data_IF_502296828825
#
_entry.id   IF_502296828825
#
_cell.length_a   1.000
_cell.length_b   1.000
_cell.length_c   1.000
_cell.angle_alpha   90.00
_cell.angle_beta   90.00
_cell.angle_gamma   90.00
#
_symmetry.space_group_name_H-M   'P 1'
#
loop_
_entity.id
_entity.type
_entity.pdbx_description
1 polymer ?
#
# COMPACT_ATOMS: atom_id res chain seq x y z
N UNK A 1 -42.26 8.81 20.49
CA UNK A 1 -41.91 7.54 19.86
C UNK A 1 -41.34 7.47 18.28
N UNK A 2 -40.17 7.38 18.07
CA UNK A 2 -39.73 7.15 16.88
C UNK A 2 -40.32 6.41 16.19
N UNK A 3 -40.54 6.68 15.16
CA UNK A 3 -41.82 5.41 13.82
C UNK A 3 -40.48 4.54 13.55
N UNK A 4 -40.48 3.37 13.49
CA UNK A 4 -39.49 1.99 13.11
C UNK A 4 -38.86 2.36 11.89
N UNK A 5 -39.64 3.25 10.79
CA UNK A 5 -39.21 3.28 9.65
C UNK A 5 -38.27 4.40 9.58
N UNK A 6 -38.33 5.03 10.88
CA UNK A 6 -37.47 6.71 10.55
C UNK A 6 -35.88 5.56 10.98
N UNK A 7 -35.59 5.09 12.11
CA UNK A 7 -34.78 4.57 12.59
C UNK A 7 -33.67 3.24 11.02
N UNK A 8 -34.69 2.91 10.07
CA UNK A 8 -33.72 2.33 9.14
C UNK A 8 -33.29 2.90 8.49
N UNK A 9 -33.71 4.10 7.77
CA UNK A 9 -33.36 5.27 6.75
C UNK A 9 -32.17 6.09 7.59
N UNK A 10 -32.20 6.24 8.56
CA UNK A 10 -31.00 6.72 9.18
C UNK A 10 -30.15 5.60 9.71
N UNK A 11 -30.00 4.52 9.53
CA UNK A 11 -29.05 3.54 9.27
C UNK A 11 -28.18 3.41 8.17
N UNK A 12 -29.62 3.18 6.94
CA UNK A 12 -28.72 3.38 5.57
C UNK A 12 -28.03 4.85 4.92
N UNK A 13 -28.64 6.05 5.69
CA UNK A 13 -28.21 6.83 5.53
C UNK A 13 -26.33 6.88 5.83
N UNK A 14 -26.55 6.29 7.49
CA UNK A 14 -25.06 6.56 7.91
C UNK A 14 -24.44 4.94 7.36
N UNK A 15 -24.35 4.10 6.71
CA UNK A 15 -23.61 3.29 6.07
C UNK A 15 -23.50 3.74 4.78
N UNK A 16 -24.37 4.20 4.18
CA UNK A 16 -23.98 5.08 2.81
C UNK A 16 -22.86 6.24 3.18
N UNK A 17 -22.87 7.14 3.72
CA UNK A 17 -22.16 7.88 4.15
C UNK A 17 -20.57 7.37 4.35
N UNK A 18 -20.56 6.01 5.41
CA UNK A 18 -19.59 5.53 5.69
C UNK A 18 -18.98 4.82 4.36
N UNK A 19 -19.35 4.70 3.58
CA UNK A 19 -18.86 3.96 2.38
C UNK A 19 -18.58 4.86 1.76
N UNK A 20 -19.36 5.97 1.38
CA UNK A 20 -18.44 7.10 0.70
C UNK A 20 -16.87 7.48 1.35
N UNK A 21 -17.42 7.77 2.12
CA UNK A 21 -16.15 8.15 3.25
C UNK A 21 -14.91 7.08 2.73
N UNK A 22 -14.95 6.27 3.13
CA UNK A 22 -14.36 5.21 2.29
C UNK A 22 -13.46 5.07 1.26
N UNK A 23 -14.36 4.93 -0.02
CA UNK A 23 -14.06 5.44 -0.89
C UNK A 23 -13.09 6.94 -1.00
N UNK A 24 -13.59 7.98 -0.74
CA UNK A 24 -13.15 9.14 -1.03
C UNK A 24 -11.07 9.27 -0.25
N UNK A 25 -11.58 8.22 0.67
CA UNK A 25 -9.89 7.75 1.31
C UNK A 25 -8.88 7.03 0.41
N UNK A 26 -9.65 6.22 -0.26
CA UNK A 26 -9.02 5.25 -0.71
C UNK A 26 -8.46 6.04 -1.99
N UNK A 27 -9.40 6.72 -2.62
CA UNK A 27 -8.90 7.50 -3.90
C UNK A 27 -8.06 8.39 -3.81
N UNK A 28 -7.67 9.11 -2.26
CA UNK A 28 -7.19 10.39 -1.99
C UNK A 28 -5.69 8.93 -1.42
N UNK A 29 -5.42 8.15 -0.93
CA UNK A 29 -4.75 7.37 -0.72
C UNK A 29 -3.60 7.11 -2.20
N UNK A 30 -4.80 6.56 -3.18
CA UNK A 30 -3.99 6.04 -4.42
C UNK A 30 -3.47 7.32 -5.04
N UNK A 31 -3.88 8.26 -4.76
CA UNK A 31 -3.51 9.84 -5.53
C UNK A 31 -2.27 10.26 -4.67
N UNK A 32 -2.17 10.15 -3.93
CA UNK A 32 -1.07 10.74 -3.00
C UNK A 32 0.09 9.39 -3.16
N UNK A 33 -0.36 8.26 -3.66
CA UNK A 33 0.88 7.24 -4.00
C UNK A 33 1.86 7.76 -5.10
N UNK A 34 0.74 7.80 -6.01
CA UNK A 34 1.00 8.76 -7.38
C UNK A 34 1.78 9.52 -7.67
N UNK A 35 1.55 10.73 -6.50
CA UNK A 35 2.06 11.72 -6.62
C UNK A 35 3.83 11.82 -6.02
N UNK A 36 3.88 10.65 -5.01
CA UNK A 36 5.19 10.03 -4.75
C UNK A 36 5.92 9.49 -5.54
N UNK A 37 5.31 8.74 -6.40
CA UNK A 37 6.15 7.91 -7.69
C UNK A 37 6.22 8.41 -8.43
N UNK A 38 5.73 9.83 -8.61
CA UNK A 38 5.75 10.35 -10.03
C UNK A 38 7.68 11.27 -10.22
N UNK A 39 7.75 11.16 -8.90
CA UNK A 39 9.27 11.57 -9.58
C UNK A 39 10.52 10.85 -8.69
N UNK A 40 11.49 10.79 -9.42
CA UNK A 40 12.44 9.43 -9.08
C UNK A 40 13.34 9.67 -7.84
N UNK A 41 13.39 10.26 -7.16
CA UNK A 41 13.63 10.36 -5.69
C UNK A 41 12.97 9.71 -4.51
N UNK A 42 11.34 10.32 -5.11
CA UNK A 42 10.01 9.65 -4.93
C UNK A 42 10.37 7.76 -4.70
N UNK A 43 10.50 7.13 -6.37
CA UNK A 43 10.70 6.09 -6.57
C UNK A 43 12.03 5.28 -5.85
N UNK A 44 13.30 5.94 -6.13
CA UNK A 44 14.13 5.96 -4.76
C UNK A 44 14.40 5.61 -3.72
N UNK A 45 13.76 6.39 -2.79
CA UNK A 45 12.86 6.18 -1.61
C UNK A 45 12.45 5.23 -1.43
N UNK A 46 11.34 4.72 -2.30
CA UNK A 46 10.24 3.49 -1.94
C UNK A 46 10.95 2.43 -2.44
N UNK A 47 11.46 2.20 -4.03
CA UNK A 47 12.16 0.98 -3.54
C UNK A 47 13.25 0.66 -2.52
N UNK A 48 14.19 1.35 -1.98
CA UNK A 48 14.75 1.28 -0.76
C UNK A 48 14.11 0.59 0.37
N UNK A 49 13.09 1.25 0.82
CA UNK A 49 11.89 1.06 1.41
C UNK A 49 11.45 -0.79 1.40
N UNK A 50 11.15 -1.07 -0.18
CA UNK A 50 10.43 -2.81 -0.19
C UNK A 50 11.37 -3.40 -0.12
N UNK A 51 12.61 -2.85 -0.73
CA UNK A 51 14.11 -3.91 -0.74
C UNK A 51 14.55 -4.25 0.81
N UNK A 52 14.74 -3.10 1.24
CA UNK A 52 15.02 -3.55 2.79
C UNK A 52 14.05 -4.11 3.98
N UNK A 53 12.85 -4.10 3.55
CA UNK A 53 11.77 -4.72 3.87
C UNK A 53 12.00 -6.59 3.71
N UNK A 54 12.61 -6.80 2.48
CA UNK A 54 13.26 -8.25 2.42
C UNK A 54 12.01 -8.83 1.11
N UNK A 55 11.62 -7.89 0.35
CA UNK A 55 10.22 -8.57 -0.68
C UNK A 55 10.83 -9.04 -1.91
N UNK A 56 12.16 -9.17 -1.83
CA UNK A 56 13.19 -9.46 -3.14
C UNK A 56 14.18 -10.45 -2.53
N UNK A 57 14.52 -11.07 -1.24
CA UNK A 57 14.86 -12.09 -0.62
C UNK A 57 14.46 -13.28 0.53
N UNK A 58 15.19 -14.16 0.20
CA UNK A 58 14.36 -15.05 1.54
C UNK A 58 14.95 -14.85 2.66
N UNK A 59 13.47 -14.99 3.32
CA UNK A 59 13.36 -14.45 4.81
C UNK A 59 14.07 -15.75 5.75
N UNK A 60 14.18 -16.95 5.42
CA UNK A 60 14.43 -18.30 5.70
C UNK A 60 15.68 -18.44 6.94
N UNK A 61 15.47 -18.79 8.21
CA UNK A 61 16.24 -18.94 9.32
C UNK A 61 16.17 -20.56 10.11
N UNK A 62 17.32 -20.59 10.71
CA UNK A 62 17.07 -21.72 11.34
C UNK A 62 16.76 -21.65 13.11
N UNK A 63 16.39 -19.99 13.02
CA UNK A 63 15.93 -19.29 14.61
C UNK A 63 14.75 -19.05 13.57
N UNK A 64 13.16 -19.77 14.59
CA UNK A 64 11.78 -19.09 14.24
C UNK A 64 11.91 -17.79 14.56
N UNK A 65 12.34 -17.38 15.80
CA UNK A 65 11.84 -15.97 16.54
C UNK A 65 12.32 -14.79 15.33
N UNK A 66 13.75 -15.19 14.28
CA UNK A 66 14.47 -13.95 13.65
C UNK A 66 13.37 -13.95 12.40
N UNK A 67 13.30 -15.52 11.80
CA UNK A 67 12.38 -15.83 10.19
C UNK A 67 10.93 -14.56 10.94
N UNK A 68 10.04 -15.08 11.96
CA UNK A 68 8.93 -14.73 12.15
C UNK A 68 8.76 -12.93 11.92
N UNK A 69 10.43 -12.23 12.48
CA UNK A 69 10.40 -10.88 12.39
C UNK A 69 10.72 -10.54 10.98
N UNK A 70 11.16 -10.95 10.40
CA UNK A 70 11.50 -11.04 8.64
C UNK A 70 10.34 -11.49 8.49
N UNK A 71 9.78 -11.83 8.48
CA UNK A 71 7.96 -12.24 7.87
C UNK A 71 6.83 -10.76 8.04
N UNK A 72 7.81 -10.76 9.30
CA UNK A 72 7.07 -9.34 9.96
C UNK A 72 7.51 -7.95 8.73
N UNK A 73 8.25 -8.01 8.54
CA UNK A 73 9.29 -6.70 8.07
C UNK A 73 8.41 -6.87 6.36
N UNK A 74 8.56 -8.35 5.80
CA UNK A 74 8.39 -8.52 4.46
C UNK A 74 6.78 -8.63 4.04
N UNK A 75 6.40 -8.71 5.28
CA UNK A 75 4.43 -8.53 4.89
C UNK A 75 4.66 -7.10 4.89
N UNK A 76 4.67 -6.27 5.38
CA UNK A 76 4.61 -5.01 5.54
C UNK A 76 5.42 -4.66 3.36
N UNK A 77 6.43 -4.65 3.84
CA UNK A 77 6.95 -4.29 1.97
C UNK A 77 5.85 -5.15 1.19
N UNK A 78 5.16 -6.05 1.01
CA UNK A 78 4.22 -6.33 0.56
C UNK A 78 3.19 -5.96 0.53
N UNK A 79 2.50 -5.15 1.00
CA UNK A 79 1.73 -4.70 1.21
C UNK A 79 1.48 -3.43 0.48
N UNK A 80 2.41 -2.98 0.63
CA UNK A 80 3.11 -1.14 -0.02
C UNK A 80 3.62 -1.57 -1.98
N UNK A 81 4.00 -2.80 -2.22
CA UNK A 81 4.41 -3.56 -3.27
C UNK A 81 3.22 -3.77 -4.20
N UNK A 82 1.98 -4.60 -3.55
CA UNK A 82 0.55 -4.94 -4.16
C UNK A 82 0.01 -3.63 -4.00
N UNK A 83 -0.06 -2.64 -3.51
CA UNK A 83 -0.38 -1.54 -3.80
C UNK A 83 0.03 -0.29 -4.90
N UNK A 84 0.99 -0.59 -5.40
CA UNK A 84 2.17 -0.15 -6.11
C UNK A 84 1.45 -0.99 -7.19
N UNK A 85 1.38 -2.27 -7.22
CA UNK A 85 0.96 -3.02 -8.82
C UNK A 85 -0.66 -2.36 -9.30
N UNK A 86 -1.49 -2.39 -8.26
CA UNK A 86 -2.93 -1.88 -8.47
C UNK A 86 -2.98 -0.64 -8.77
N UNK A 87 -2.14 0.54 -8.19
CA UNK A 87 -2.76 1.72 -8.38
C UNK A 87 -1.79 2.58 -9.72
N UNK A 88 -0.57 2.08 -9.68
CA UNK A 88 0.57 2.57 -10.70
C UNK A 88 1.19 1.63 -10.93
N UNK A 89 1.37 0.40 -11.88
CA UNK A 89 2.18 -0.72 -12.35
C UNK A 89 3.55 0.13 -12.99
N UNK A 90 3.14 0.80 -13.90
CA UNK A 90 3.66 1.73 -15.32
C UNK A 90 5.08 2.46 -14.42
N UNK A 91 4.54 3.10 -13.26
CA UNK A 91 5.47 3.64 -12.21
C UNK A 91 6.43 2.93 -11.72
N UNK A 92 5.87 1.78 -10.93
CA UNK A 92 6.75 0.43 -10.56
C UNK A 92 7.85 0.21 -11.63
N UNK A 93 7.07 -0.20 -12.92
CA UNK A 93 7.69 -1.22 -14.00
C UNK A 93 9.27 0.33 -14.04
N UNK A 94 9.26 1.68 -14.13
CA UNK A 94 9.46 2.54 -14.36
C UNK A 94 10.86 2.58 -12.97
N UNK A 95 10.71 2.32 -11.93
CA UNK A 95 11.33 2.41 -10.66
C UNK A 95 12.01 1.08 -10.42
N UNK A 96 11.77 -0.08 -11.18
CA UNK A 96 12.43 -1.02 -11.13
C UNK A 96 13.63 -1.13 -12.07
N UNK A 97 13.36 -0.68 -13.22
CA UNK A 97 14.33 -0.57 -14.45
C UNK A 97 15.27 0.97 -14.23
N UNK A 98 15.02 1.67 -13.17
CA UNK A 98 16.15 2.84 -12.55
C UNK A 98 17.04 1.97 -11.94
N UNK A 99 16.19 1.00 -10.94
CA UNK A 99 17.33 0.03 -9.83
C UNK A 99 17.99 -0.72 -10.42
N UNK A 100 17.75 -1.27 -11.73
CA UNK A 100 18.56 -1.95 -12.21
C UNK A 100 19.87 -1.60 -13.23
N UNK A 101 19.60 -0.29 -13.23
CA UNK A 101 20.73 0.54 -13.84
C UNK A 101 21.25 0.85 -12.93
N UNK A 102 22.71 0.81 -12.72
CA UNK A 102 23.57 1.45 -11.71
C UNK A 102 23.53 2.74 -12.65
N UNK A 103 23.57 4.00 -11.13
CA UNK A 103 23.92 4.85 -11.28
C UNK A 103 25.55 5.03 -11.51
N UNK A 104 25.94 5.24 -12.61
CA UNK A 104 27.68 5.85 -12.83
C UNK A 104 27.99 7.07 -12.13
#
# INVERSE_FOLDING_TARGET
MTHPFDAYEDERIARTEYDIQQKNRQEKEEQQLKEVMSTEAGRAVIWRLISDSGVFRSSFSNDPYAMAFREGERNYGLKVFNQLHQVCPELYAQMANEAATPSV
#
